data_IF_491665985169
#
_entry.id   IF_491665985169
#
_cell.length_a   1.000
_cell.length_b   1.000
_cell.length_c   1.000
_cell.angle_alpha   90.00
_cell.angle_beta   90.00
_cell.angle_gamma   90.00
#
_symmetry.space_group_name_H-M   'P 1'
#
loop_
_entity.id
_entity.type
_entity.pdbx_description
1 polymer ?
#
# COMPACT_ATOMS: atom_id res chain seq x y z
N UNK A 1 29.15 -2.18 6.01
CA UNK A 1 29.08 -0.87 5.55
C UNK A 1 28.12 -0.96 4.12
N UNK A 2 27.98 -2.03 3.61
CA UNK A 2 26.93 -2.77 2.48
C UNK A 2 25.56 -2.21 3.26
N UNK A 3 25.05 -2.75 4.03
CA UNK A 3 23.70 -2.37 4.61
C UNK A 3 22.89 -1.46 4.94
N UNK A 4 23.76 -0.34 5.32
CA UNK A 4 23.38 0.90 5.26
C UNK A 4 22.26 1.70 3.95
N UNK A 5 23.07 1.38 3.20
CA UNK A 5 22.32 1.52 1.35
C UNK A 5 21.30 1.03 0.79
N UNK A 6 21.32 -0.25 1.39
CA UNK A 6 20.14 -0.77 0.33
C UNK A 6 18.96 -0.47 1.46
N UNK A 7 18.73 -0.06 2.55
CA UNK A 7 17.50 0.84 3.62
C UNK A 7 17.41 1.70 3.36
N UNK A 8 17.58 2.57 2.16
CA UNK A 8 17.38 4.08 2.10
C UNK A 8 17.02 4.63 0.74
N UNK A 9 16.45 3.48 -0.41
CA UNK A 9 16.21 3.91 -1.50
C UNK A 9 15.83 3.17 -2.41
N UNK A 10 14.86 2.29 -1.71
CA UNK A 10 14.03 1.37 -2.08
C UNK A 10 12.52 1.51 -2.16
N UNK A 11 11.75 2.05 -3.40
CA UNK A 11 10.06 2.36 -3.37
C UNK A 11 9.58 0.67 -2.54
N UNK A 12 9.12 0.54 -1.77
CA UNK A 12 8.56 -0.43 -0.53
C UNK A 12 7.09 -0.69 -1.49
N UNK A 13 6.52 -1.71 -2.57
CA UNK A 13 5.41 -1.87 -2.72
C UNK A 13 4.79 -2.75 -2.02
N UNK A 14 4.40 -2.49 -1.08
CA UNK A 14 3.64 -3.29 -0.21
C UNK A 14 2.64 -3.34 0.09
N UNK A 15 2.13 -2.55 0.01
CA UNK A 15 0.45 -2.45 0.51
C UNK A 15 -0.55 -2.57 -0.76
N UNK A 16 -1.03 -3.25 -0.59
CA UNK A 16 -2.46 -3.82 -1.30
C UNK A 16 -3.94 -3.92 -0.57
N UNK A 17 -4.70 -2.99 -1.58
CA UNK A 17 -6.29 -3.48 -1.06
C UNK A 17 -6.96 -3.82 -1.91
N UNK A 18 -8.07 -3.96 -1.62
CA UNK A 18 -9.47 -4.41 -2.81
C UNK A 18 -10.25 -3.44 -2.82
N UNK A 19 -10.37 -2.87 -3.60
CA UNK A 19 -11.81 -1.32 -3.22
C UNK A 19 -12.87 -2.04 -3.87
N UNK A 20 -13.87 -2.12 -3.27
CA UNK A 20 -15.40 -2.10 -4.25
C UNK A 20 -16.43 -1.55 -3.37
N UNK A 21 -17.17 -2.30 -2.58
CA UNK A 21 -18.20 -1.37 -1.60
C UNK A 21 -17.70 -1.12 -0.14
N UNK A 22 -16.13 -1.22 -0.39
CA UNK A 22 -15.52 -0.50 0.59
C UNK A 22 -14.04 -0.71 0.45
N UNK A 23 -13.06 -0.52 1.34
CA UNK A 23 -11.48 -0.57 1.36
C UNK A 23 -11.20 -1.86 2.23
N UNK A 24 -10.64 -2.56 2.05
CA UNK A 24 -10.02 -3.89 2.71
C UNK A 24 -8.10 -3.43 2.51
N UNK A 25 -7.42 -4.02 3.32
CA UNK A 25 -5.89 -3.93 3.00
C UNK A 25 -5.51 -5.38 3.30
N UNK A 26 -5.35 -5.98 1.84
CA UNK A 26 -5.40 -7.39 1.39
C UNK A 26 -3.69 -8.08 2.25
N UNK A 27 -2.73 -7.13 2.36
CA UNK A 27 -1.50 -7.46 2.76
C UNK A 27 -1.24 -6.78 4.07
N UNK A 28 -0.48 -7.39 4.99
CA UNK A 28 -0.09 -7.46 6.34
C UNK A 28 1.62 -6.81 6.11
N UNK A 29 1.71 -5.86 7.09
CA UNK A 29 3.13 -5.08 7.31
C UNK A 29 3.71 -6.40 7.87
N UNK A 30 5.48 -6.74 7.21
CA UNK A 30 6.06 -7.14 7.57
C UNK A 30 6.87 -5.77 8.74
N UNK A 31 6.46 -5.43 9.53
CA UNK A 31 6.60 -3.52 10.23
C UNK A 31 7.05 -4.23 11.36
N UNK A 32 8.33 -3.92 12.34
CA UNK A 32 8.06 -3.68 13.88
C UNK A 32 6.90 -3.15 14.58
N UNK A 33 6.23 -2.78 14.43
CA UNK A 33 5.09 -2.21 15.04
C UNK A 33 3.61 -3.12 14.75
N UNK A 34 3.68 -3.68 13.12
CA UNK A 34 2.62 -5.12 13.54
C UNK A 34 3.04 -6.41 13.94
N UNK A 35 3.96 -6.43 14.66
CA UNK A 35 4.48 -7.23 15.17
C UNK A 35 4.46 -7.17 16.60
N UNK A 36 4.51 -5.76 16.94
CA UNK A 36 3.92 -5.06 18.57
C UNK A 36 2.52 -5.28 18.62
N UNK A 37 1.38 -4.63 17.69
CA UNK A 37 0.51 -5.29 17.62
C UNK A 37 -0.22 -6.94 17.69
N UNK A 38 0.14 -7.31 17.47
CA UNK A 38 0.47 -8.47 16.99
C UNK A 38 0.30 -9.26 18.59
N UNK A 39 1.58 -9.19 18.82
CA UNK A 39 2.06 -9.37 20.59
C UNK A 39 0.71 -8.89 21.53
N UNK A 40 0.19 -7.90 21.12
CA UNK A 40 -0.88 -7.11 21.95
C UNK A 40 -0.08 -6.05 22.81
N UNK A 41 1.52 -5.47 21.95
CA UNK A 41 1.96 -4.72 22.71
C UNK A 41 1.16 -3.21 23.05
N UNK A 42 0.47 -2.78 21.82
CA UNK A 42 -0.12 -1.48 21.13
C UNK A 42 -1.36 -1.71 20.28
N UNK A 43 -2.16 -0.57 20.13
CA UNK A 43 -3.53 -0.95 19.52
C UNK A 43 -3.31 -0.91 17.67
N UNK A 44 -3.57 -1.38 17.33
CA UNK A 44 -3.73 -0.90 16.30
C UNK A 44 -3.99 0.26 15.47
N UNK A 45 -4.76 1.11 16.10
CA UNK A 45 -4.73 2.77 15.73
C UNK A 45 -3.55 3.21 16.22
N UNK A 46 -2.82 2.89 17.01
CA UNK A 46 -1.53 3.49 17.77
C UNK A 46 -0.28 3.74 16.58
N UNK A 47 -0.64 2.14 16.27
CA UNK A 47 0.39 1.39 14.92
C UNK A 47 0.86 2.60 13.69
N UNK A 48 -0.37 3.49 13.06
CA UNK A 48 -0.46 4.08 12.32
C UNK A 48 0.08 5.06 12.45
N UNK A 49 0.16 5.55 13.76
CA UNK A 49 1.18 6.80 14.28
C UNK A 49 2.41 6.66 15.07
N UNK A 50 3.03 5.61 15.19
CA UNK A 50 3.87 4.87 16.15
C UNK A 50 5.39 5.63 15.02
N UNK A 51 6.09 6.30 15.85
CA UNK A 51 7.57 6.42 15.07
C UNK A 51 8.34 5.29 14.25
N UNK A 52 7.91 4.23 14.87
CA UNK A 52 9.00 3.38 14.35
C UNK A 52 8.05 2.02 13.30
N UNK A 53 6.80 3.16 12.58
CA UNK A 53 5.97 2.09 11.53
C UNK A 53 6.54 1.93 10.61
N UNK A 54 7.82 2.68 10.31
CA UNK A 54 8.61 2.13 8.85
C UNK A 54 9.54 1.32 8.97
N UNK A 55 9.82 0.96 10.48
CA UNK A 55 11.24 -0.36 10.30
C UNK A 55 10.42 -1.75 9.62
N UNK A 56 10.96 -1.93 8.97
CA UNK A 56 10.65 -3.42 8.56
C UNK A 56 11.10 -4.82 9.10
N UNK A 57 11.02 -5.62 9.17
CA UNK A 57 11.02 -7.16 9.76
C UNK A 57 11.73 -8.25 9.00
N UNK A 58 10.91 -7.75 7.60
CA UNK A 58 11.42 -8.96 6.72
C UNK A 58 12.18 -7.75 5.52
N UNK A 59 12.88 -8.31 5.05
CA UNK A 59 14.04 -7.95 3.95
C UNK A 59 14.53 -9.27 2.76
N UNK A 60 15.12 -9.34 1.85
CA UNK A 60 15.45 -9.90 1.12
C UNK A 60 16.97 -9.91 1.10
N UNK A 61 18.32 -10.63 1.47
CA UNK A 61 19.13 -10.24 1.60
C UNK A 61 19.68 -10.09 3.20
N UNK A 62 18.69 -9.92 4.33
CA UNK A 62 18.84 -9.70 5.82
C UNK A 62 19.49 -10.97 6.51
N UNK A 63 18.57 -12.24 5.61
CA UNK A 63 18.56 -13.62 6.35
C UNK A 63 18.89 -14.59 5.37
N UNK A 64 19.59 -15.89 5.21
CA UNK A 64 19.64 -16.90 4.26
C UNK A 64 18.47 -16.90 4.25
N UNK A 65 17.53 -17.23 5.06
CA UNK A 65 15.54 -17.80 4.44
C UNK A 65 15.12 -16.22 4.56
N UNK A 66 14.11 -16.05 3.67
CA UNK A 66 12.66 -15.17 3.41
C UNK A 66 11.43 -15.86 3.85
N UNK A 67 10.81 -16.32 4.69
CA UNK A 67 9.36 -16.56 4.32
C UNK A 67 8.61 -15.52 3.94
N UNK A 68 7.95 -16.12 2.53
CA UNK A 68 6.87 -15.50 1.43
C UNK A 68 5.14 -15.86 2.21
N UNK A 69 4.73 -14.35 2.45
CA UNK A 69 3.39 -14.98 2.07
C UNK A 69 2.71 -14.95 0.89
N UNK A 70 1.93 -15.92 0.39
CA UNK A 70 0.95 -16.17 -0.21
C UNK A 70 -0.42 -15.61 -0.24
N UNK A 71 -1.14 -14.36 -0.73
CA UNK A 71 -2.59 -14.05 -1.05
C UNK A 71 -3.57 -14.59 -1.87
N UNK A 72 -5.11 -15.01 -1.94
CA UNK A 72 -5.36 -15.57 -3.11
C UNK A 72 -7.08 -14.93 -2.70
N UNK A 73 -7.47 -13.87 -3.57
CA UNK A 73 -8.59 -13.11 -3.69
C UNK A 73 -9.15 -13.53 -5.25
N UNK A 74 -10.99 -13.45 -4.83
CA UNK A 74 -11.87 -14.25 -5.89
C UNK A 74 -12.30 -12.93 -6.14
N UNK A 75 -11.84 -11.71 -7.58
CA UNK A 75 -12.19 -10.74 -7.92
C UNK A 75 -13.52 -10.72 -8.60
N UNK A 76 -14.49 -9.80 -8.47
CA UNK A 76 -15.64 -9.67 -8.93
C UNK A 76 -15.44 -8.35 -10.03
N UNK A 77 -16.66 -8.43 -10.97
CA UNK A 77 -16.80 -6.82 -11.61
C UNK A 77 -16.95 -6.01 -10.88
N UNK A 78 -16.61 -5.10 -10.83
CA UNK A 78 -16.33 -3.52 -9.90
C UNK A 78 -16.09 -3.61 -9.04
N UNK A 79 -14.62 -4.78 -8.80
CA UNK A 79 -13.14 -4.60 -7.69
C UNK A 79 -12.55 -4.18 -8.67
N UNK A 80 -11.35 -3.01 -7.61
CA UNK A 80 -10.31 -2.21 -7.89
C UNK A 80 -9.44 -2.89 -6.87
N UNK A 81 -7.75 -3.08 -7.27
CA UNK A 81 -7.18 -3.37 -6.85
C UNK A 81 -5.85 -2.08 -6.40
N UNK A 82 -5.66 -2.30 -5.88
CA UNK A 82 -4.89 -0.58 -5.48
C UNK A 82 -3.73 -1.67 -5.03
N UNK A 83 -2.57 -1.02 -5.60
CA UNK A 83 -1.02 -1.59 -5.18
C UNK A 83 -0.49 -0.44 -4.81
N UNK A 84 0.07 0.22 -4.13
CA UNK A 84 1.08 1.05 -3.55
C UNK A 84 2.54 0.96 -2.64
N UNK A 85 3.15 1.71 -2.80
CA UNK A 85 4.16 2.15 -1.87
C UNK A 85 3.63 3.05 -0.93
N UNK A 86 4.57 3.13 0.37
CA UNK A 86 4.34 3.45 1.60
C UNK A 86 4.17 5.25 1.59
N UNK A 87 5.02 5.41 0.75
CA UNK A 87 4.99 7.36 0.09
C UNK A 87 3.34 7.48 -0.08
N UNK A 88 2.29 6.32 -0.45
CA UNK A 88 0.78 7.07 -0.90
C UNK A 88 0.42 6.80 0.71
N UNK A 89 0.31 5.23 1.30
CA UNK A 89 -0.44 5.02 2.51
C UNK A 89 0.16 5.52 3.89
N UNK A 90 1.30 6.28 3.98
CA UNK A 90 1.77 7.20 5.13
C UNK A 90 1.21 8.41 4.78
N UNK A 91 0.72 8.61 3.58
CA UNK A 91 0.25 10.09 3.32
C UNK A 91 -1.49 10.49 3.35
N UNK A 92 -1.81 9.69 2.90
CA UNK A 92 -3.24 9.38 2.31
C UNK A 92 -3.94 7.83 3.20
N UNK A 93 -5.23 8.43 4.20
CA UNK A 93 -6.07 7.34 4.93
C UNK A 93 -7.01 6.38 4.18
N UNK A 94 -7.17 5.64 4.48
CA UNK A 94 -7.76 4.39 3.53
C UNK A 94 -9.06 4.95 3.13
N UNK A 95 -10.02 5.47 3.87
CA UNK A 95 -11.16 6.54 3.64
C UNK A 95 -11.28 7.65 2.19
N UNK A 96 -10.05 8.11 2.03
CA UNK A 96 -9.64 8.99 1.36
C UNK A 96 -9.31 7.94 -0.19
N UNK A 97 -8.44 7.43 -0.03
CA UNK A 97 -8.26 6.66 -0.81
C UNK A 97 -9.21 5.31 -1.31
N UNK A 98 -9.85 5.27 -1.18
CA UNK A 98 -11.58 4.72 -1.03
C UNK A 98 -12.37 5.86 -2.15
N UNK A 99 -12.31 6.83 -1.19
CA UNK A 99 -13.13 8.16 -2.18
C UNK A 99 -12.23 8.37 -3.20
N UNK A 100 -11.28 8.73 -3.35
CA UNK A 100 -10.62 8.97 -4.42
C UNK A 100 -10.64 7.81 -5.80
N UNK A 101 -10.90 6.77 -5.80
CA UNK A 101 -11.05 5.71 -6.45
C UNK A 101 -12.57 5.48 -7.41
N UNK A 102 -13.39 5.78 -5.71
CA UNK A 102 -14.71 5.32 -6.56
C UNK A 102 -15.40 6.35 -6.66
N UNK A 103 -14.82 7.82 -6.61
CA UNK A 103 -15.31 9.13 -7.21
C UNK A 103 -15.94 8.91 -9.20
N UNK A 104 -15.77 7.89 -9.56
CA UNK A 104 -16.62 7.52 -11.02
C UNK A 104 -15.71 8.30 -11.85
N UNK A 105 -14.54 8.46 -11.63
CA UNK A 105 -13.26 8.89 -12.36
C UNK A 105 -12.99 7.71 -13.41
N UNK A 106 -12.33 7.80 -14.38
CA UNK A 106 -11.69 6.53 -15.12
C UNK A 106 -10.08 5.94 -14.24
N UNK A 107 -9.67 4.65 -14.35
CA UNK A 107 -8.71 4.68 -13.56
C UNK A 107 -7.46 5.11 -13.47
N UNK A 108 -6.97 6.25 -14.55
CA UNK A 108 -6.10 6.72 -14.83
C UNK A 108 -5.76 8.11 -14.47
N UNK A 109 -7.45 8.88 -14.46
CA UNK A 109 -7.78 10.04 -13.47
C UNK A 109 -7.59 9.91 -12.20
N UNK A 110 -7.93 8.13 -11.41
CA UNK A 110 -7.87 7.97 -10.22
C UNK A 110 -6.15 7.82 -9.59
N UNK A 111 -5.65 7.15 -10.47
CA UNK A 111 -4.40 7.14 -10.33
C UNK A 111 -3.36 8.70 -10.09
N UNK A 112 -3.86 9.17 -11.09
CA UNK A 112 -2.95 10.72 -10.55
C UNK A 112 -3.57 11.62 -9.68
N UNK A 113 -5.09 11.60 -9.16
CA UNK A 113 -5.56 12.24 -8.12
C UNK A 113 -4.97 11.33 -6.90
N UNK A 114 -4.89 10.10 -6.84
CA UNK A 114 -3.85 9.62 -5.39
C UNK A 114 -2.21 10.06 -5.65
N UNK A 115 -1.75 10.02 -6.51
CA UNK A 115 -0.84 10.90 -6.49
C UNK A 115 -0.55 12.64 -5.96
N UNK A 116 -1.10 12.91 -6.21
CA UNK A 116 -1.36 14.78 -6.15
C UNK A 116 -1.84 14.81 -4.64
N UNK A 117 -3.04 13.52 -4.02
CA UNK A 117 -3.09 13.92 -2.91
C UNK A 117 -2.22 13.53 -1.81
N UNK A 118 -1.38 12.20 -2.10
CA UNK A 118 0.15 11.85 -1.20
C UNK A 118 0.66 13.21 -1.23
N UNK A 119 1.14 13.88 -2.26
CA UNK A 119 1.75 15.17 -2.99
C UNK A 119 1.37 16.64 -1.92
N UNK A 120 0.40 16.48 -1.48
CA UNK A 120 -0.60 17.83 -1.13
C UNK A 120 -0.58 17.30 0.30
N UNK A 121 -0.67 16.53 1.06
CA UNK A 121 -0.71 15.69 2.08
C UNK A 121 1.17 15.67 3.32
N UNK A 122 1.67 15.79 1.99
CA UNK A 122 3.17 16.31 2.60
C UNK A 122 4.14 15.97 1.44
N UNK A 123 3.82 14.49 0.39
CA UNK A 123 4.81 14.14 -0.23
C UNK A 123 6.64 13.39 0.33
N UNK A 124 6.69 13.12 1.33
CA UNK A 124 8.00 12.90 2.07
C UNK A 124 9.04 11.59 1.24
N UNK A 125 7.77 11.23 0.53
CA UNK A 125 8.84 9.76 0.06
C UNK A 125 8.66 9.63 -1.17
N UNK A 126 8.87 8.38 -1.74
CA UNK A 126 8.66 8.00 -3.18
C UNK A 126 7.40 7.20 -3.54
N UNK A 127 6.48 7.95 -4.55
CA UNK A 127 4.85 7.09 -4.44
C UNK A 127 4.83 6.68 -5.85
N UNK A 128 4.62 5.36 -5.54
CA UNK A 128 4.34 4.25 -6.58
C UNK A 128 2.95 3.76 -6.47
N UNK A 129 2.19 3.73 -7.14
CA UNK A 129 0.73 3.96 -7.56
C UNK A 129 0.10 2.71 -8.60
N UNK A 130 -0.02 1.45 -8.65
CA UNK A 130 -0.69 0.66 -9.54
C UNK A 130 -1.94 0.10 -9.30
N UNK A 131 -2.97 0.91 -10.05
CA UNK A 131 -4.44 0.77 -10.08
C UNK A 131 -4.70 -0.40 -11.10
N UNK A 132 -5.53 -1.75 -10.61
CA UNK A 132 -5.69 -2.79 -11.50
C UNK A 132 -7.73 -2.32 -11.69
N UNK A 133 -8.14 -2.77 -12.72
CA UNK A 133 -9.52 -3.23 -12.84
C UNK A 133 -9.99 -4.42 -13.77
N UNK A 134 -9.81 -5.42 -13.36
CA UNK A 134 -9.60 -6.62 -14.33
C UNK A 134 -11.01 -7.07 -15.11
N UNK A 135 -12.21 -6.49 -14.80
CA UNK A 135 -13.27 -6.45 -15.87
C UNK A 135 -14.05 -5.50 -16.15
N UNK A 136 -12.73 -4.56 -16.52
CA UNK A 136 -13.60 -3.28 -16.96
C UNK A 136 -13.42 -3.63 -18.94
N UNK A 137 -14.89 -3.09 -19.25
CA UNK A 137 -15.29 -3.61 -20.75
C UNK A 137 -14.79 -3.56 -21.78
N UNK A 138 -13.29 -1.79 -21.56
CA UNK A 138 -12.58 -1.67 -22.91
C UNK A 138 -11.54 -1.14 -22.37
N UNK A 139 -10.43 -2.13 -23.26
CA UNK A 139 -9.20 -2.26 -23.34
C UNK A 139 -8.78 -0.64 -24.53
N UNK A 140 -8.95 0.43 -23.90
CA UNK A 140 -8.55 1.46 -24.71
C UNK A 140 -7.15 1.10 -24.74
N UNK A 141 -6.61 0.51 -26.18
CA UNK A 141 -5.65 0.47 -26.70
C UNK A 141 -5.49 1.79 -27.20
N UNK A 142 -4.83 2.36 -26.96
CA UNK A 142 -3.57 4.03 -27.27
C UNK A 142 -2.65 3.20 -28.19
#
# INVERSE_FOLDING_TARGET
EMTSSLVGSEMCIRDRYLINQGIQQLTKDHSLVEEMVRLGGIKPEEAKHHPDKNIITRAIGAKADVEVDFYEHRLKRGDIILMCTDGLSNMVEDEELFHIVQGGRDIVESGQALIEAAKENGGTDNIGVVLIEPFADEVSVL
#
